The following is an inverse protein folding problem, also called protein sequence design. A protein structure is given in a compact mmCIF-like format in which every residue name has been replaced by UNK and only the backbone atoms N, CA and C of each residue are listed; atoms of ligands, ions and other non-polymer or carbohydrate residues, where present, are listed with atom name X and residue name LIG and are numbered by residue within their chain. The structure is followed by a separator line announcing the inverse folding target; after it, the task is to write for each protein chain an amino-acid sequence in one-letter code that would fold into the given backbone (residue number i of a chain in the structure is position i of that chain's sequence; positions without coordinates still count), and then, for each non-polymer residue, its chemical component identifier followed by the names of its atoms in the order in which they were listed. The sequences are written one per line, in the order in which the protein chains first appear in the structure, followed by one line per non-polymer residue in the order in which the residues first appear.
data_IF_832447011657
#
_entry.id   IF_832447011657
#
_cell.length_a   1.000
_cell.length_b   1.000
_cell.length_c   1.000
_cell.angle_alpha   90.00
_cell.angle_beta   90.00
_cell.angle_gamma   90.00
#
_symmetry.space_group_name_H-M   'P 1'
#
loop_
_entity.id
_entity.type
_entity.pdbx_description
1 polymer ?
#
# COMPACT_ATOMS: atom_id res chain seq x y z
N UNK A 1 41.79 0.09 -34.08
CA UNK A 1 40.90 -0.65 -33.24
C UNK A 1 39.50 0.13 -33.51
N UNK A 2 38.83 -0.33 -34.39
CA UNK A 2 37.32 -0.05 -34.52
C UNK A 2 36.34 0.09 -33.40
N UNK A 3 35.55 0.82 -32.81
CA UNK A 3 34.64 1.15 -32.00
C UNK A 3 33.27 -0.14 -32.38
N UNK A 4 33.12 -0.73 -31.47
CA UNK A 4 32.18 -1.90 -31.67
C UNK A 4 30.85 -1.19 -32.64
N UNK A 5 30.29 -1.76 -33.44
CA UNK A 5 29.09 -1.24 -33.83
C UNK A 5 27.79 -1.53 -33.26
N UNK A 6 27.49 -0.72 -32.04
CA UNK A 6 25.89 -0.87 -30.97
C UNK A 6 25.07 -1.39 -32.19
N UNK A 7 24.68 -2.07 -31.61
CA UNK A 7 22.98 -2.62 -33.03
C UNK A 7 22.11 -1.37 -32.33
N UNK A 8 21.41 -1.50 -33.59
CA UNK A 8 19.74 -0.73 -33.60
C UNK A 8 18.82 -1.07 -32.05
N UNK A 9 18.93 -2.47 -31.78
CA UNK A 9 18.03 -3.20 -30.92
C UNK A 9 19.04 -2.06 -29.04
N UNK A 10 20.06 -2.11 -29.10
CA UNK A 10 20.96 -1.68 -28.10
C UNK A 10 20.39 -0.09 -27.68
N UNK A 11 20.22 1.04 -29.10
CA UNK A 11 19.97 2.22 -28.78
C UNK A 11 18.41 2.12 -28.30
N UNK A 12 17.12 0.99 -28.79
CA UNK A 12 16.08 1.55 -28.38
C UNK A 12 15.92 1.24 -27.14
N UNK A 13 16.53 -0.26 -26.39
CA UNK A 13 16.47 -0.85 -25.43
C UNK A 13 17.00 0.53 -24.26
N UNK A 14 18.00 1.31 -24.70
CA UNK A 14 18.82 2.33 -23.76
C UNK A 14 17.61 3.52 -24.07
N UNK A 15 16.84 4.07 -25.23
CA UNK A 15 16.28 4.51 -25.02
C UNK A 15 14.47 4.78 -24.14
N UNK A 16 13.91 3.35 -24.42
CA UNK A 16 13.00 2.56 -23.20
C UNK A 16 13.28 2.89 -21.89
N UNK A 17 14.89 2.36 -21.65
CA UNK A 17 15.15 2.73 -20.03
C UNK A 17 15.03 4.30 -19.67
N UNK A 18 15.82 5.20 -20.30
CA UNK A 18 15.77 6.64 -19.98
C UNK A 18 14.19 6.97 -20.06
N UNK A 19 13.71 7.19 -20.79
CA UNK A 19 12.11 7.54 -21.10
C UNK A 19 11.39 7.01 -20.07
N UNK A 20 11.35 5.99 -19.74
CA UNK A 20 11.09 4.76 -18.20
C UNK A 20 11.48 5.42 -16.78
N UNK A 21 12.89 5.91 -16.91
CA UNK A 21 13.52 6.81 -15.60
C UNK A 21 12.58 8.35 -15.45
N UNK A 22 12.92 8.93 -16.25
CA UNK A 22 11.98 10.21 -16.17
C UNK A 22 10.84 10.40 -16.12
N UNK A 23 10.12 9.55 -16.52
CA UNK A 23 8.35 9.30 -16.60
C UNK A 23 8.20 8.50 -14.94
N UNK A 24 9.01 7.79 -14.26
CA UNK A 24 9.04 7.77 -12.95
C UNK A 24 9.64 8.69 -11.97
N UNK A 25 10.59 9.44 -12.34
CA UNK A 25 10.40 10.64 -11.57
C UNK A 25 9.45 11.52 -11.78
N UNK A 26 8.89 12.14 -13.03
CA UNK A 26 7.85 12.51 -13.05
C UNK A 26 6.84 12.57 -12.50
N UNK A 27 6.09 10.86 -11.99
CA UNK A 27 5.57 10.88 -11.50
C UNK A 27 5.74 10.57 -9.93
N UNK A 28 7.03 10.50 -9.71
CA UNK A 28 7.65 10.67 -8.16
C UNK A 28 7.49 12.37 -7.49
N UNK A 29 7.77 13.20 -8.29
CA UNK A 29 7.03 14.44 -8.84
C UNK A 29 5.75 15.18 -7.76
N UNK A 30 5.04 14.48 -9.34
CA UNK A 30 3.51 14.70 -9.02
C UNK A 30 2.59 14.15 -7.77
N UNK A 31 3.19 12.82 -7.20
CA UNK A 31 2.89 12.35 -5.93
C UNK A 31 3.36 13.29 -4.85
N UNK A 32 4.35 13.45 -4.44
CA UNK A 32 4.78 14.72 -3.97
C UNK A 32 4.33 15.90 -3.67
N UNK A 33 4.02 16.60 -4.67
CA UNK A 33 2.98 17.66 -4.75
C UNK A 33 1.65 17.13 -4.39
N UNK A 34 0.86 16.30 -4.66
CA UNK A 34 -0.41 15.84 -4.56
C UNK A 34 -0.32 16.01 -3.01
N UNK A 35 0.56 14.68 -2.34
CA UNK A 35 1.23 14.87 -0.49
C UNK A 35 0.84 16.06 0.05
N UNK A 36 1.82 16.61 -0.75
CA UNK A 36 2.28 18.49 -0.13
C UNK A 36 0.53 18.73 -0.36
N UNK A 37 -0.03 18.80 -1.08
CA UNK A 37 -1.35 19.70 -1.00
C UNK A 37 -2.55 18.96 -0.46
N UNK A 38 -2.78 17.66 -0.29
CA UNK A 38 -3.40 17.04 0.80
C UNK A 38 -2.96 17.04 2.07
N UNK A 39 -1.70 17.31 2.60
CA UNK A 39 -1.36 17.75 3.86
C UNK A 39 -1.70 18.68 4.39
N UNK A 40 -1.78 19.76 3.89
CA UNK A 40 -2.29 21.06 4.04
C UNK A 40 -3.62 21.27 4.62
N UNK A 41 -4.53 19.88 4.00
CA UNK A 41 -5.74 19.85 4.27
C UNK A 41 -6.22 18.53 5.21
N UNK A 42 -5.60 17.66 5.66
CA UNK A 42 -5.11 16.37 6.28
C UNK A 42 -5.11 16.46 8.23
N UNK A 43 -3.69 17.34 7.95
CA UNK A 43 -3.32 17.92 8.82
C UNK A 43 -4.19 19.01 10.02
N UNK A 44 -4.46 19.71 9.26
CA UNK A 44 -5.45 20.46 10.28
C UNK A 44 -7.21 19.89 10.41
N UNK A 45 -7.70 19.25 9.40
CA UNK A 45 -8.84 18.38 9.33
C UNK A 45 -9.24 17.58 10.13
N UNK A 46 -8.12 16.82 10.18
CA UNK A 46 -7.90 15.31 11.37
C UNK A 46 -7.24 15.22 12.68
N UNK A 47 -6.26 17.25 12.95
CA UNK A 47 -5.30 17.00 13.37
C UNK A 47 -3.95 15.89 13.72
N UNK A 48 -3.76 15.42 12.45
CA UNK A 48 -3.27 14.24 12.40
C UNK A 48 -1.99 13.98 13.24
N UNK A 49 -1.55 13.18 13.66
CA UNK A 49 -0.58 13.24 14.20
C UNK A 49 0.16 11.55 13.99
N UNK A 50 1.49 11.60 13.30
CA UNK A 50 2.68 10.66 12.67
C UNK A 50 2.84 10.50 13.62
N UNK A 51 3.61 8.69 13.93
CA UNK A 51 4.63 8.21 14.94
C UNK A 51 5.08 6.98 14.14
N UNK A 52 6.36 6.66 14.28
CA UNK A 52 6.98 5.74 13.55
C UNK A 52 7.53 6.08 12.45
N UNK A 53 7.28 6.74 11.32
CA UNK A 53 7.76 7.39 10.25
C UNK A 53 9.42 6.78 9.91
N UNK A 54 10.02 7.18 10.65
CA UNK A 54 11.62 6.21 10.74
C UNK A 54 11.46 4.72 9.95
N UNK A 55 9.93 4.15 10.37
CA UNK A 55 10.35 2.48 9.50
C UNK A 55 9.99 2.20 8.66
N UNK A 56 9.86 3.55 7.95
CA UNK A 56 9.61 2.86 6.43
C UNK A 56 10.84 3.28 5.45
N UNK A 57 12.48 3.09 6.30
CA UNK A 57 12.84 3.79 5.48
C UNK A 57 13.77 2.28 4.27
N UNK A 58 13.19 1.12 5.10
CA UNK A 58 13.93 0.15 4.50
C UNK A 58 12.77 -0.23 3.33
N UNK A 59 12.00 0.45 2.99
CA UNK A 59 10.51 -0.11 2.50
C UNK A 59 9.55 -1.45 2.96
N UNK A 60 8.91 -2.23 2.29
CA UNK A 60 8.45 -3.20 2.28
C UNK A 60 7.14 -3.13 1.79
N UNK A 61 5.73 -3.88 2.28
CA UNK A 61 4.65 -4.13 1.94
C UNK A 61 4.01 -3.57 3.37
N UNK A 62 3.38 -2.08 3.08
CA UNK A 62 2.69 -1.60 4.03
C UNK A 62 1.34 -2.01 3.91
N UNK A 63 0.95 -2.48 5.50
CA UNK A 63 -0.48 -2.98 5.61
C UNK A 63 -1.01 -2.47 6.84
N UNK A 64 -2.35 -1.65 6.23
CA UNK A 64 -3.40 -1.01 7.00
C UNK A 64 -4.77 -1.52 7.32
N UNK A 65 -5.64 -1.51 7.99
CA UNK A 65 -6.95 -1.58 7.94
C UNK A 65 -7.72 -1.12 7.29
N UNK A 66 -8.59 -1.06 6.40
CA UNK A 66 -9.75 -0.39 5.44
C UNK A 66 -10.90 0.25 5.98
N UNK A 67 -11.30 1.06 6.69
CA UNK A 67 -12.54 1.45 7.51
C UNK A 67 -13.21 2.35 5.97
N UNK A 68 -12.38 3.28 5.73
CA UNK A 68 -13.01 4.00 5.22
C UNK A 68 -11.79 4.63 3.77
N UNK A 69 -12.72 5.48 3.00
CA UNK A 69 -11.80 6.19 1.59
C UNK A 69 -10.68 7.17 2.04
N UNK A 70 -10.94 7.79 3.74
CA UNK A 70 -9.85 8.48 4.01
C UNK A 70 -8.75 7.90 4.36
N UNK A 71 -8.73 6.51 4.45
CA UNK A 71 -7.46 6.08 4.71
C UNK A 71 -5.99 5.54 3.88
N UNK A 72 -6.41 6.18 2.49
CA UNK A 72 -5.40 6.36 1.19
C UNK A 72 -4.38 7.71 1.56
N UNK A 73 -5.45 8.51 1.58
CA UNK A 73 -4.91 10.11 1.96
C UNK A 73 -4.20 10.32 2.84
N UNK A 74 -4.74 9.64 4.44
CA UNK A 74 -4.21 9.65 5.60
C UNK A 74 -2.98 9.00 5.67
N UNK A 75 -2.97 7.78 5.12
CA UNK A 75 -1.28 6.76 4.48
C UNK A 75 -0.73 7.21 3.72
N UNK A 76 -0.94 8.25 2.68
CA UNK A 76 -0.10 8.74 2.16
C UNK A 76 0.62 10.07 2.66
N UNK A 77 -0.24 10.66 3.30
CA UNK A 77 -0.23 11.76 4.05
C UNK A 77 1.07 11.61 5.31
N UNK A 78 1.04 10.09 6.18
CA UNK A 78 1.71 9.37 7.12
C UNK A 78 2.54 9.12 6.34
N UNK A 79 3.26 8.52 5.41
CA UNK A 79 4.50 7.99 4.94
C UNK A 79 5.19 9.30 4.14
N UNK A 80 4.29 10.94 3.91
CA UNK A 80 5.69 11.73 3.53
C UNK A 80 5.17 11.75 1.88
N UNK A 81 5.72 12.90 1.45
CA UNK A 81 5.50 12.93 -0.13
C UNK A 81 7.02 12.54 -0.76
N UNK A 82 7.84 12.38 -0.54
CA UNK A 82 9.26 11.65 -0.46
C UNK A 82 9.54 10.01 -0.52
N UNK A 83 8.20 9.25 -0.03
CA UNK A 83 7.89 8.03 0.15
C UNK A 83 6.79 7.62 -0.74
N UNK A 84 7.03 7.77 -2.27
CA UNK A 84 5.94 7.00 -2.95
C UNK A 84 5.47 5.77 -2.50
N UNK A 85 4.45 5.42 -1.71
CA UNK A 85 3.17 4.31 -1.51
C UNK A 85 2.57 3.87 -3.02
N UNK A 86 2.94 2.36 -3.63
CA UNK A 86 2.46 2.01 -4.14
C UNK A 86 0.80 1.19 -4.16
N UNK A 87 -0.54 1.13 -4.19
CA UNK A 87 -1.57 0.54 -3.88
C UNK A 87 -1.71 -0.55 -4.63
N UNK A 88 -2.74 -1.35 -4.27
CA UNK A 88 -3.29 -3.04 -4.83
C UNK A 88 -4.69 -2.01 -5.00
N UNK A 89 -5.16 -1.80 -6.05
CA UNK A 89 -6.51 -1.19 -5.66
C UNK A 89 -7.69 -2.31 -6.81
N UNK A 90 -8.75 -2.19 -6.13
CA UNK A 90 -10.22 -2.89 -7.15
C UNK A 90 -10.55 -1.95 -8.52
N UNK A 91 -10.53 -2.94 -9.46
CA UNK A 91 -11.02 -2.02 -10.74
C UNK A 91 -12.59 -0.93 -11.04
N UNK A 92 -13.33 -1.60 -9.70
CA UNK A 92 -14.13 -0.07 -9.64
C UNK A 92 -13.83 1.11 -8.88
N UNK A 93 -12.61 1.03 -8.85
CA UNK A 93 -12.57 2.46 -7.84
C UNK A 93 -12.14 3.56 -9.77
N UNK A 94 -11.89 2.77 -10.44
CA UNK A 94 -11.37 3.85 -11.88
C UNK A 94 -12.08 4.17 -12.44
N UNK A 95 -13.83 4.28 -12.52
CA UNK A 95 -15.17 4.79 -12.06
C UNK A 95 -15.57 5.63 -11.92
N UNK A 96 -14.50 6.03 -10.70
CA UNK A 96 -15.25 7.39 -9.83
C UNK A 96 -14.44 8.39 -10.31
N UNK A 97 -14.59 9.26 -11.47
CA UNK A 97 -13.67 10.23 -11.54
C UNK A 97 -12.70 11.55 -10.24
N UNK A 98 -13.21 11.13 -9.36
CA UNK A 98 -12.13 11.78 -8.25
C UNK A 98 -11.30 10.71 -8.08
N UNK A 99 -10.99 9.84 -7.90
CA UNK A 99 -10.34 8.45 -7.94
C UNK A 99 -9.27 8.15 -8.88
N UNK A 100 -10.70 8.09 -9.43
CA UNK A 100 -9.29 7.52 -11.57
C UNK A 100 -7.95 7.86 -11.40
N UNK A 101 -7.96 9.07 -11.29
CA UNK A 101 -6.50 9.56 -11.72
C UNK A 101 -5.66 9.43 -10.87
N UNK A 102 -5.80 9.57 -9.52
CA UNK A 102 -4.61 8.49 -8.14
C UNK A 102 -4.25 7.54 -8.89
N UNK A 103 -6.03 6.67 -8.70
CA UNK A 103 -5.47 5.05 -8.65
C UNK A 103 -4.76 5.12 -10.24
N UNK A 104 -5.13 5.37 -11.50
CA UNK A 104 -4.12 5.26 -12.88
C UNK A 104 -2.90 5.15 -12.44
N UNK A 105 -2.52 6.75 -12.22
CA UNK A 105 -1.22 7.18 -11.62
C UNK A 105 -0.39 6.53 -10.53
N UNK A 106 -1.06 5.67 -9.58
CA UNK A 106 -0.18 5.39 -8.11
C UNK A 106 -0.84 3.97 -7.57
N UNK A 107 -1.41 3.11 -8.42
CA UNK A 107 -1.84 2.03 -7.96
C UNK A 107 -1.96 1.21 -9.22
N UNK A 108 -2.05 0.00 -8.64
CA UNK A 108 -2.08 -1.24 -9.65
C UNK A 108 -3.48 -1.55 -9.16
N UNK A 109 -4.17 -1.81 -10.41
CA UNK A 109 -5.43 -2.05 -10.65
C UNK A 109 -5.92 -3.92 -10.93
N UNK A 110 -6.64 -4.13 -10.08
CA UNK A 110 -6.73 -5.78 -10.23
C UNK A 110 -8.59 -5.68 -9.90
N UNK A 111 -9.16 -7.06 -11.06
CA UNK A 111 -10.18 -7.29 -10.64
C UNK A 111 -10.66 -8.61 -9.36
N UNK A 112 -11.05 -7.74 -8.74
CA UNK A 112 -11.22 -8.81 -7.37
C UNK A 112 -12.51 -9.80 -7.35
N UNK A 113 -13.31 -8.94 -7.99
CA UNK A 113 -14.50 -10.20 -7.97
C UNK A 113 -14.25 -11.34 -9.10
N UNK A 114 -13.31 -10.83 -10.26
CA UNK A 114 -12.90 -12.02 -11.13
C UNK A 114 -11.52 -12.20 -11.04
N UNK A 115 -10.91 -12.36 -9.97
CA UNK A 115 -9.32 -12.26 -9.86
C UNK A 115 -8.87 -13.47 -10.18
N UNK A 116 -8.11 -13.41 -11.11
CA UNK A 116 -7.36 -14.21 -12.64
C UNK A 116 -5.69 -14.34 -12.09
N UNK A 117 -5.32 -14.85 -13.16
CA UNK A 117 -3.91 -15.24 -13.31
C UNK A 117 -2.64 -13.97 -13.15
N UNK A 118 -3.53 -12.90 -14.42
CA UNK A 118 -3.29 -12.03 -14.92
C UNK A 118 -3.36 -10.88 -13.94
N UNK A 119 -4.21 -10.72 -13.10
CA UNK A 119 -4.15 -10.05 -11.77
C UNK A 119 -3.06 -10.27 -10.66
N UNK A 120 -2.76 -11.29 -10.67
CA UNK A 120 -1.68 -12.49 -9.69
C UNK A 120 -0.42 -11.42 -10.51
N UNK A 121 -0.19 -11.52 -11.48
CA UNK A 121 0.81 -11.53 -12.51
C UNK A 121 1.27 -9.80 -12.12
N UNK A 122 -0.22 -8.96 -11.92
CA UNK A 122 0.20 -7.29 -12.11
C UNK A 122 0.92 -7.56 -10.51
N UNK A 123 0.33 -7.66 -9.65
CA UNK A 123 0.55 -8.06 -7.84
C UNK A 123 2.10 -8.26 -7.95
N UNK A 124 2.19 -9.25 -8.94
CA UNK A 124 3.95 -9.37 -8.76
C UNK A 124 4.44 -8.41 -8.87
N UNK A 125 4.46 -7.89 -10.46
CA UNK A 125 4.95 -7.10 -10.93
C UNK A 125 5.02 -5.88 -10.29
N UNK A 126 4.23 -5.32 -9.54
CA UNK A 126 4.02 -4.53 -8.47
C UNK A 126 5.14 -4.43 -7.07
N UNK A 127 4.95 -5.82 -6.67
CA UNK A 127 5.84 -5.85 -5.55
C UNK A 127 7.20 -5.93 -5.82
N UNK A 128 7.57 -6.41 -7.40
CA UNK A 128 9.18 -6.26 -7.43
C UNK A 128 9.51 -4.70 -7.74
N UNK A 129 8.98 -3.82 -8.43
CA UNK A 129 9.35 -2.83 -8.93
C UNK A 129 8.92 -1.51 -7.14
N UNK A 130 7.78 -1.80 -7.02
CA UNK A 130 7.84 -0.87 -5.56
C UNK A 130 8.89 -0.89 -4.36
N UNK A 131 9.34 -0.19 -3.43
CA UNK A 131 9.94 -0.01 -3.31
C UNK A 131 8.87 -0.06 -1.89
N UNK A 132 7.96 0.91 -1.29
CA UNK A 132 6.93 0.51 -0.55
C UNK A 132 5.53 -0.10 -1.41
N UNK A 133 4.90 -0.83 -1.17
CA UNK A 133 3.50 -1.41 -2.00
C UNK A 133 2.73 -1.19 -0.49
N UNK A 134 1.38 -0.65 -0.66
CA UNK A 134 0.15 -0.57 0.02
C UNK A 134 -0.66 -1.29 -0.31
N UNK A 135 -1.00 -1.93 0.67
CA UNK A 135 -2.54 -3.30 0.70
C UNK A 135 -2.99 -2.92 1.57
N UNK A 136 -4.58 -3.18 2.01
CA UNK A 136 -5.78 -3.46 2.87
C UNK A 136 -5.81 -4.74 2.94
N UNK A 137 -5.38 -5.42 3.58
CA UNK A 137 -6.11 -6.98 3.50
C UNK A 137 -7.93 -7.47 3.26
N UNK A 138 -8.55 -6.69 4.30
CA UNK A 138 -9.62 -6.58 4.14
C UNK A 138 -10.50 -6.58 2.76
N UNK A 139 -9.30 -5.42 2.43
CA UNK A 139 -9.71 -4.66 0.84
C UNK A 139 -11.24 -4.52 0.37
N UNK A 140 -12.19 -3.80 1.56
CA UNK A 140 -13.44 -3.50 1.66
C UNK A 140 -13.27 -2.95 2.72
N UNK A 141 -13.95 -1.59 3.03
CA UNK A 141 -14.32 -0.58 4.30
C UNK A 141 -15.34 -1.72 4.99
N UNK A 142 -16.09 -2.57 4.61
CA UNK A 142 -17.42 -3.03 4.79
C UNK A 142 -16.69 -4.08 6.23
N UNK A 143 -17.27 -3.61 7.72
CA UNK A 143 -17.21 -3.89 8.73
C UNK A 143 -16.80 -5.17 8.76
N UNK A 144 -16.27 -6.28 9.61
CA UNK A 144 -16.09 -7.89 9.94
C UNK A 144 -15.98 -8.10 8.50
N UNK A 145 -15.18 -7.99 7.42
CA UNK A 145 -14.49 -8.17 6.38
C UNK A 145 -13.73 -9.17 7.14
N UNK A 146 -13.84 -11.02 6.44
CA UNK A 146 -12.16 -11.39 6.36
C UNK A 146 -11.20 -11.09 5.45
N UNK A 147 -9.92 -11.01 6.19
CA UNK A 147 -8.74 -10.75 5.69
C UNK A 147 -8.37 -11.34 4.20
N UNK A 148 -7.99 -10.56 3.45
CA UNK A 148 -7.71 -11.74 2.67
C UNK A 148 -5.85 -12.29 2.41
N UNK A 149 -5.65 -13.24 2.17
CA UNK A 149 -4.32 -13.61 1.60
C UNK A 149 -3.27 -13.14 0.86
N UNK A 150 -3.17 -12.13 0.36
CA UNK A 150 -2.26 -11.30 -0.60
C UNK A 150 -1.17 -10.94 -0.59
N UNK A 151 -1.45 -9.83 1.00
CA UNK A 151 -0.44 -9.45 1.50
C UNK A 151 0.66 -10.38 1.89
N UNK A 152 0.13 -11.47 2.57
CA UNK A 152 1.03 -12.36 3.70
C UNK A 152 1.91 -13.19 2.55
N UNK A 153 1.50 -13.41 0.87
CA UNK A 153 1.55 -14.41 0.45
C UNK A 153 2.63 -13.53 -0.59
N UNK A 154 2.39 -12.21 -0.97
CA UNK A 154 3.41 -11.30 -1.30
C UNK A 154 4.66 -11.22 -0.46
N UNK A 155 4.71 -11.23 0.99
CA UNK A 155 5.61 -10.93 2.06
C UNK A 155 6.31 -12.36 1.90
N UNK A 156 5.78 -13.35 1.53
CA UNK A 156 6.95 -15.07 1.36
C UNK A 156 7.42 -14.53 0.18
N UNK A 157 7.40 -14.40 -0.83
CA UNK A 157 6.86 -14.43 -2.11
C UNK A 157 8.21 -13.96 -2.68
N UNK A 158 8.50 -12.90 -2.05
CA UNK A 158 9.56 -11.91 -2.40
C UNK A 158 10.28 -11.25 -1.32
N UNK A 159 9.92 -12.01 -0.37
CA UNK A 159 11.01 -11.88 1.28
C UNK A 159 11.27 -10.71 1.64
N UNK A 160 9.91 -9.67 1.86
CA UNK A 160 9.73 -8.25 1.56
C UNK A 160 8.82 -8.39 2.88
N UNK A 161 9.45 -7.09 3.81
CA UNK A 161 8.86 -6.94 5.51
C UNK A 161 7.72 -6.48 5.32
N UNK A 162 6.75 -6.85 5.99
CA UNK A 162 5.11 -6.18 6.48
C UNK A 162 5.78 -4.95 7.22
N UNK A 163 5.49 -3.71 6.94
CA UNK A 163 4.96 -2.57 7.62
C UNK A 163 3.44 -2.59 8.12
N UNK A 164 3.19 -2.77 9.39
CA UNK A 164 1.98 -2.35 10.16
C UNK A 164 1.83 -0.98 10.15
N UNK A 165 0.71 -0.55 9.88
CA UNK A 165 -0.26 0.65 10.15
C UNK A 165 -1.17 0.80 10.80
N UNK A 166 -1.34 1.34 12.06
CA UNK A 166 -3.00 1.80 12.66
C UNK A 166 -3.62 2.78 12.35
N UNK A 167 -4.65 3.28 11.96
CA UNK A 167 -5.17 4.33 12.12
C UNK A 167 -5.69 4.00 13.08
N UNK A 168 -6.03 5.05 13.99
CA UNK A 168 -6.32 5.17 15.14
C UNK A 168 -7.41 6.55 15.43
N UNK A 169 -8.65 6.51 15.06
CA UNK A 169 -9.54 7.95 15.07
C UNK A 169 -10.15 7.97 16.69
N UNK A 170 -10.01 9.53 17.23
CA UNK A 170 -11.02 9.44 18.37
C UNK A 170 -11.87 10.30 17.78
N UNK A 171 -13.40 9.27 18.00
CA UNK A 171 -14.28 10.08 17.30
C UNK A 171 -14.85 9.11 16.45
N UNK A 172 -16.18 9.65 15.90
CA UNK A 172 -17.00 8.70 14.80
C UNK A 172 -15.96 8.57 13.12
N UNK A 173 -15.61 7.85 12.84
CA UNK A 173 -14.58 7.49 11.44
C UNK A 173 -15.36 6.92 11.09
N UNK A 174 -15.86 6.30 9.40
CA UNK A 174 -15.30 8.01 8.54
C UNK A 174 -16.44 9.05 9.03
N UNK A 175 -16.08 10.15 9.60
CA UNK A 175 -17.15 11.53 9.78
C UNK A 175 -18.79 11.21 8.53
N UNK A 176 -19.52 10.67 9.16
CA UNK A 176 -20.96 10.79 8.59
C UNK A 176 -21.90 11.77 8.62
N UNK A 177 -21.68 12.59 9.78
CA UNK A 177 -22.88 13.38 10.02
C UNK A 177 -22.42 15.00 9.39
N UNK A 178 -23.37 15.69 9.19
CA UNK A 178 -23.33 17.20 8.89
C UNK A 178 -24.05 17.79 9.49
N UNK A 179 -22.74 18.93 10.16
CA UNK A 179 -21.62 19.33 9.54
C UNK A 179 -21.08 18.27 10.02
N UNK A 180 -19.67 18.00 9.28
CA UNK A 180 -19.09 16.95 9.40
C UNK A 180 -18.22 16.68 10.75
N UNK A 181 -18.40 16.39 11.45
CA UNK A 181 -17.23 16.26 12.56
C UNK A 181 -16.36 15.32 12.44
N UNK A 182 -14.73 15.81 12.17
CA UNK A 182 -13.66 15.16 11.84
C UNK A 182 -12.68 14.87 13.30
N UNK A 183 -12.69 13.21 13.10
CA UNK A 183 -11.81 12.79 14.27
C UNK A 183 -10.30 13.32 14.62
N UNK A 184 -10.12 13.21 16.05
CA UNK A 184 -8.44 13.30 15.95
C UNK A 184 -7.71 11.94 15.20
N UNK A 185 -7.36 11.90 14.38
CA UNK A 185 -6.52 10.60 13.98
C UNK A 185 -4.79 10.78 14.40
N UNK A 186 -4.69 9.52 14.99
CA UNK A 186 -3.01 9.34 15.27
C UNK A 186 -2.48 7.80 14.24
N UNK A 187 -1.65 8.37 13.44
CA UNK A 187 -1.03 6.67 12.60
C UNK A 187 -0.11 6.26 13.36
N UNK A 188 -0.07 5.00 13.62
CA UNK A 188 1.35 4.71 14.39
C UNK A 188 1.28 3.52 13.04
N UNK A 189 3.09 3.91 12.85
CA UNK A 189 3.77 3.15 12.09
C UNK A 189 4.81 2.33 12.27
N UNK A 190 4.24 0.73 12.92
CA UNK A 190 5.12 0.14 13.44
C UNK A 190 6.52 -0.77 12.85
N UNK A 191 7.37 -1.40 13.76
CA UNK A 191 8.42 -1.62 13.10
C UNK A 191 8.17 -3.24 12.02
N UNK A 192 8.74 -2.94 11.09
CA UNK A 192 8.81 -3.68 9.82
C UNK A 192 9.07 -5.15 10.34
N UNK A 193 8.20 -6.05 10.38
CA UNK A 193 8.67 -7.46 10.59
C UNK A 193 8.80 -8.77 9.37
N UNK A 194 9.44 -9.68 9.41
CA UNK A 194 9.28 -10.81 8.41
C UNK A 194 7.95 -11.69 8.56
N UNK A 195 7.46 -12.04 7.60
CA UNK A 195 6.23 -12.77 7.33
C UNK A 195 6.18 -14.27 8.42
N UNK A 196 7.24 -14.80 9.04
CA UNK A 196 7.72 -15.79 9.95
C UNK A 196 7.39 -15.58 10.89
N UNK A 197 7.57 -14.36 11.60
CA UNK A 197 6.51 -14.12 12.31
C UNK A 197 5.14 -14.43 13.18
N UNK A 198 4.30 -14.66 11.66
CA UNK A 198 2.93 -14.56 11.52
C UNK A 198 2.54 -16.05 11.87
N UNK A 199 3.33 -16.81 11.21
CA UNK A 199 3.81 -18.47 11.75
C UNK A 199 3.65 -18.74 13.24
N UNK A 200 4.75 -18.06 14.16
CA UNK A 200 5.01 -18.40 15.30
C UNK A 200 3.39 -19.21 16.19
N UNK A 201 3.69 -20.27 16.44
CA UNK A 201 2.81 -21.22 17.05
C UNK A 201 1.33 -21.68 16.15
N UNK A 202 1.43 -21.48 15.08
CA UNK A 202 0.56 -22.11 14.23
C UNK A 202 0.81 -23.65 14.71
N UNK A 203 0.18 -24.82 14.65
CA UNK A 203 0.06 -26.16 14.23
C UNK A 203 1.07 -26.31 13.12
N UNK A 204 1.82 -27.23 13.02
CA UNK A 204 2.17 -27.78 11.65
C UNK A 204 1.70 -28.60 10.73
N UNK A 205 0.22 -29.27 11.03
CA UNK A 205 0.01 -30.38 10.40
C UNK A 205 -1.18 -28.98 9.65
N UNK A 206 -1.80 -28.12 9.87
CA UNK A 206 -1.96 -27.31 9.34
C UNK A 206 -1.77 -27.07 7.79
N UNK A 207 -2.70 -27.53 6.83
CA UNK A 207 -3.31 -27.37 5.26
C UNK A 207 -2.75 -25.74 4.89
N UNK A 208 -1.97 -25.60 3.59
CA UNK A 208 -1.69 -24.16 3.31
C UNK A 208 -2.49 -22.84 3.06
N UNK A 209 -3.39 -23.74 2.48
CA UNK A 209 -4.49 -22.84 2.86
C UNK A 209 -4.87 -21.96 4.38
N UNK A 210 -5.07 -23.04 5.04
CA UNK A 210 -5.85 -23.06 6.33
C UNK A 210 -4.35 -21.80 7.48
N UNK A 211 -3.14 -21.97 6.90
CA UNK A 211 -2.06 -21.78 7.31
C UNK A 211 -2.08 -20.01 7.06
N UNK A 212 -2.53 -19.66 5.83
CA UNK A 212 -2.66 -18.35 5.24
C UNK A 212 -3.44 -17.91 5.81
N UNK A 213 -4.60 -18.30 6.17
CA UNK A 213 -5.82 -17.64 6.23
C UNK A 213 -5.61 -17.21 7.99
N UNK A 214 -4.96 -17.74 8.64
CA UNK A 214 -4.44 -17.72 10.48
C UNK A 214 -3.37 -16.63 10.68
N UNK A 215 -2.54 -16.94 9.34
CA UNK A 215 -1.28 -15.24 8.95
C UNK A 215 -2.19 -14.20 8.62
N UNK A 216 -3.24 -14.33 7.91
CA UNK A 216 -3.72 -13.16 7.21
C UNK A 216 -4.73 -12.38 8.37
N UNK A 217 -5.22 -13.64 9.87
CA UNK A 217 -6.05 -12.57 10.66
C UNK A 217 -5.34 -12.15 12.10
N UNK A 218 -4.10 -12.99 11.94
CA UNK A 218 -2.86 -12.23 13.11
C UNK A 218 -2.27 -11.43 12.16
N UNK A 219 -2.33 -10.95 11.44
CA UNK A 219 -2.00 -9.70 10.35
C UNK A 219 -2.86 -8.28 11.23
N UNK A 220 -4.18 -9.04 11.09
CA UNK A 220 -4.92 -7.82 11.53
C UNK A 220 -4.86 -7.59 12.94
N UNK A 221 -4.41 -8.46 13.70
CA UNK A 221 -4.18 -8.43 14.99
C UNK A 221 -3.34 -7.59 15.64
N UNK A 222 -1.81 -8.03 14.65
CA UNK A 222 -0.63 -7.21 14.55
C UNK A 222 -1.16 -5.35 14.02
N UNK A 223 -1.77 -5.28 13.17
CA UNK A 223 -2.06 -3.93 12.90
C UNK A 223 -2.85 -3.17 13.88
N UNK A 224 -3.73 -3.91 14.47
CA UNK A 224 -4.69 -2.89 15.73
C UNK A 224 -3.78 -2.86 17.46
N UNK A 225 -2.46 -3.78 17.02
CA UNK A 225 -2.05 -3.80 18.81
C UNK A 225 -0.48 -2.34 18.16
N UNK A 226 -0.17 -2.18 16.86
CA UNK A 226 0.52 -1.08 16.64
C UNK A 226 -0.17 0.20 17.23
N UNK A 227 1.23 0.46 18.66
CA UNK A 227 1.64 1.51 19.00
C UNK A 227 3.25 1.78 19.19
N UNK A 228 3.00 3.11 19.05
CA UNK A 228 4.77 3.39 18.95
C UNK A 228 4.78 4.66 19.79
#
# INVERSE_FOLDING_TARGET
MSPPKRSFKWYWSWWRSAVGKIADKLRGLIYGILVLLASLVIYPLFRLRVRGRKHLRGGGILVARHRSYWDIPVVCVACGPFRRVHFIARRGLTRNPIFAPFVLGFATVIDRDRFGPDDFKKMLRAARRYKLLGIFPEGTTRPGAEPKTGAVRLAEMFKKPLVPVNIVPQGPYPPRRFPPRFPKITVYIGKPFQVEELTKGLPPELSKPERYRHMASRLIEMIDGTVV
#
